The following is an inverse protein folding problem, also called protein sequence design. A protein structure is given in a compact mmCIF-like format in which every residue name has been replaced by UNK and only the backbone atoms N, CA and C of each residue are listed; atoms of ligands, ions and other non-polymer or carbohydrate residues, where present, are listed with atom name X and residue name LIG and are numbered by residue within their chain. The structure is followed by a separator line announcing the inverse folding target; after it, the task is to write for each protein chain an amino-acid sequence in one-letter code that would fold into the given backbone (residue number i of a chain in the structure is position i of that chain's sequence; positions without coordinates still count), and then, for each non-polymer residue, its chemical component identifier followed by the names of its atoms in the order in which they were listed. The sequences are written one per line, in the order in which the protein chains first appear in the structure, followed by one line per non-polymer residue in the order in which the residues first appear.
data_IF_827908071007
#
_entry.id   IF_827908071007
#
_cell.length_a   1.000
_cell.length_b   1.000
_cell.length_c   1.000
_cell.angle_alpha   90.00
_cell.angle_beta   90.00
_cell.angle_gamma   90.00
#
_symmetry.space_group_name_H-M   'P 1'
#
loop_
_entity.id
_entity.type
_entity.pdbx_description
1 polymer ?
#
# COMPACT_ATOMS: atom_id res chain seq x y z
N UNK A 1 -17.96 1.34 -38.99
CA UNK A 1 -16.58 0.53 -38.74
C UNK A 1 -16.41 0.38 -36.88
N UNK A 2 -15.57 -0.52 -36.68
CA UNK A 2 -15.38 -0.55 -35.24
C UNK A 2 -14.72 0.78 -34.75
N UNK A 3 -15.09 1.48 -33.58
CA UNK A 3 -14.82 2.30 -32.72
C UNK A 3 -13.01 1.95 -32.18
N UNK A 4 -12.77 3.09 -32.47
CA UNK A 4 -10.56 3.23 -32.06
C UNK A 4 -10.86 4.00 -30.39
N UNK A 5 -10.33 3.53 -29.41
CA UNK A 5 -9.95 4.00 -28.45
C UNK A 5 -8.49 4.26 -28.10
N UNK A 6 -8.19 6.11 -27.44
CA UNK A 6 -7.07 5.84 -27.53
C UNK A 6 -6.25 5.02 -25.84
N UNK A 7 -5.21 5.04 -26.20
CA UNK A 7 -4.27 4.02 -25.24
C UNK A 7 -4.21 4.46 -24.13
N UNK A 8 -4.31 4.79 -23.35
CA UNK A 8 -3.98 5.29 -21.92
C UNK A 8 -5.41 5.91 -21.29
N UNK A 9 -6.22 6.68 -21.83
CA UNK A 9 -7.80 7.14 -21.32
C UNK A 9 -8.37 6.22 -21.68
N UNK A 10 -8.52 5.55 -22.88
CA UNK A 10 -9.80 4.57 -23.56
C UNK A 10 -10.89 6.26 -23.87
N UNK A 11 -10.14 6.99 -24.73
CA UNK A 11 -11.18 7.81 -25.31
C UNK A 11 -11.78 7.12 -26.64
N UNK A 12 -13.22 7.66 -27.03
CA UNK A 12 -13.40 7.24 -28.65
C UNK A 12 -12.98 8.24 -29.28
N UNK A 13 -12.20 7.47 -30.77
CA UNK A 13 -11.55 8.03 -31.50
C UNK A 13 -12.60 8.04 -32.36
N UNK A 14 -12.96 9.39 -33.19
CA UNK A 14 -14.39 8.82 -34.11
C UNK A 14 -13.38 9.74 -35.39
N UNK A 15 -13.54 8.74 -36.30
CA UNK A 15 -13.30 8.55 -37.73
C UNK A 15 -14.44 9.81 -38.38
N UNK A 16 -13.51 10.75 -38.90
CA UNK A 16 -14.64 11.70 -39.86
C UNK A 16 -15.45 11.34 -40.81
N UNK A 17 -17.19 11.19 -40.88
CA UNK A 17 -18.05 10.84 -41.86
C UNK A 17 -18.63 9.47 -40.92
N UNK A 18 -18.02 9.63 -39.72
CA UNK A 18 -19.03 7.85 -38.96
C UNK A 18 -19.60 9.03 -37.71
N UNK A 19 -20.36 7.83 -36.98
CA UNK A 19 -21.54 8.44 -35.60
C UNK A 19 -21.44 9.72 -35.91
N UNK A 20 -23.15 10.07 -37.07
CA UNK A 20 -23.79 10.80 -37.27
C UNK A 20 -25.07 10.83 -36.62
N UNK A 21 -24.94 12.34 -35.54
CA UNK A 21 -25.92 12.26 -34.63
C UNK A 21 -25.63 12.05 -33.50
N UNK A 22 -24.37 11.22 -33.36
CA UNK A 22 -24.15 10.52 -31.59
C UNK A 22 -22.26 11.19 -31.78
N UNK A 23 -22.05 11.99 -32.06
CA UNK A 23 -20.49 12.86 -32.11
C UNK A 23 -20.91 13.61 -30.51
N UNK A 24 -21.68 14.57 -30.09
CA UNK A 24 -21.78 15.24 -29.32
C UNK A 24 -22.04 14.73 -27.93
N UNK A 25 -22.45 13.41 -27.85
CA UNK A 25 -22.68 12.44 -27.00
C UNK A 25 -21.14 11.94 -26.57
N UNK A 26 -21.12 11.52 -27.64
CA UNK A 26 -19.18 10.61 -27.37
C UNK A 26 -18.51 11.77 -26.90
N UNK A 27 -18.37 12.93 -27.40
CA UNK A 27 -17.35 14.16 -27.17
C UNK A 27 -18.16 14.37 -25.94
N UNK A 28 -19.06 14.73 -25.38
CA UNK A 28 -19.35 14.70 -24.02
C UNK A 28 -19.30 13.64 -23.07
N UNK A 29 -18.89 12.53 -23.38
CA UNK A 29 -18.29 11.40 -22.74
C UNK A 29 -17.07 11.47 -22.44
N UNK A 30 -15.90 11.94 -23.45
CA UNK A 30 -15.01 11.90 -23.16
C UNK A 30 -14.55 13.22 -22.55
N UNK A 31 -15.16 14.41 -22.97
CA UNK A 31 -14.66 15.02 -22.03
C UNK A 31 -14.99 14.87 -20.44
N UNK A 32 -15.93 13.77 -19.68
CA UNK A 32 -16.29 13.13 -18.20
C UNK A 32 -14.87 12.78 -18.30
N UNK A 33 -14.16 11.52 -18.89
CA UNK A 33 -12.97 10.85 -18.95
C UNK A 33 -11.78 11.59 -18.84
N UNK A 34 -11.90 12.63 -19.52
CA UNK A 34 -11.00 13.29 -19.52
C UNK A 34 -10.83 14.03 -17.69
N UNK A 35 -11.82 14.65 -17.34
CA UNK A 35 -11.78 15.06 -15.93
C UNK A 35 -11.85 14.16 -15.08
N UNK A 36 -12.16 12.78 -15.17
CA UNK A 36 -11.90 11.56 -14.26
C UNK A 36 -10.22 11.72 -13.90
N UNK A 37 -9.44 11.52 -15.42
CA UNK A 37 -8.31 11.44 -15.60
C UNK A 37 -7.43 12.59 -14.93
N UNK A 38 -7.92 13.80 -14.79
CA UNK A 38 -7.61 15.20 -14.09
C UNK A 38 -8.12 15.58 -12.41
N UNK A 39 -9.22 15.36 -12.36
CA UNK A 39 -9.57 15.34 -10.96
C UNK A 39 -10.72 14.35 -10.58
N UNK A 40 -10.78 13.18 -11.01
CA UNK A 40 -11.86 12.55 -10.28
C UNK A 40 -11.26 11.56 -9.22
N UNK A 41 -11.95 11.37 -8.66
CA UNK A 41 -12.14 10.20 -6.93
C UNK A 41 -13.29 9.43 -7.00
N UNK A 42 -12.88 8.43 -6.41
CA UNK A 42 -13.79 7.28 -6.46
C UNK A 42 -13.41 6.68 -5.15
N UNK A 43 -14.58 6.01 -4.97
CA UNK A 43 -14.35 5.40 -3.12
C UNK A 43 -14.61 3.72 -3.53
N UNK A 44 -14.04 2.79 -2.85
CA UNK A 44 -13.63 1.39 -3.43
C UNK A 44 -13.47 0.85 -1.76
N UNK A 45 -14.44 -0.32 -1.84
CA UNK A 45 -15.38 -0.81 -0.86
C UNK A 45 -14.26 -2.02 -1.20
N UNK A 46 -13.63 -2.68 0.09
CA UNK A 46 -12.56 -3.71 0.05
C UNK A 46 -12.80 -4.55 0.88
N UNK A 47 -13.97 -3.99 1.71
CA UNK A 47 -14.36 -5.47 2.80
C UNK A 47 -14.63 -6.70 2.62
N UNK A 48 -15.60 -6.75 1.38
CA UNK A 48 -16.05 -8.43 0.95
C UNK A 48 -15.36 -9.18 -0.08
N UNK A 49 -14.72 -8.49 -1.13
CA UNK A 49 -13.66 -9.07 -1.65
C UNK A 49 -12.37 -8.41 -2.46
N UNK A 50 -12.03 -9.05 -2.80
CA UNK A 50 -10.84 -8.32 -4.17
C UNK A 50 -11.46 -7.19 -5.11
N UNK A 51 -10.29 -6.46 -5.62
CA UNK A 51 -11.10 -5.17 -6.40
C UNK A 51 -10.30 -5.15 -7.78
N UNK A 52 -10.83 -5.14 -8.85
CA UNK A 52 -10.01 -5.07 -10.24
C UNK A 52 -10.66 -3.65 -10.65
N UNK A 53 -9.74 -2.65 -11.34
CA UNK A 53 -9.95 -1.38 -11.45
C UNK A 53 -10.21 -1.72 -13.19
N UNK A 54 -11.06 -1.08 -13.57
CA UNK A 54 -11.54 -1.12 -14.97
C UNK A 54 -11.01 -0.03 -16.02
N UNK A 55 -10.70 -0.17 -17.09
CA UNK A 55 -10.48 1.58 -18.08
C UNK A 55 -11.62 0.91 -19.03
N UNK A 56 -12.74 0.92 -18.96
CA UNK A 56 -13.49 0.78 -20.33
C UNK A 56 -13.12 1.73 -21.20
N UNK A 57 -13.73 1.13 -22.15
CA UNK A 57 -13.04 2.03 -23.68
C UNK A 57 -14.85 3.13 -24.00
N UNK A 58 -14.25 4.20 -24.33
CA UNK A 58 -15.53 5.03 -24.52
C UNK A 58 -16.73 5.55 -22.99
N UNK A 59 -16.48 5.03 -22.60
CA UNK A 59 -17.15 5.00 -21.19
C UNK A 59 -16.31 5.27 -19.63
N UNK A 60 -17.02 6.33 -18.90
CA UNK A 60 -16.61 6.43 -17.15
C UNK A 60 -16.28 5.04 -16.56
N UNK A 61 -15.12 5.06 -15.73
CA UNK A 61 -15.04 3.35 -15.48
C UNK A 61 -14.30 3.99 -13.76
N UNK A 62 -14.15 3.40 -12.86
CA UNK A 62 -13.45 3.26 -11.41
C UNK A 62 -12.06 3.60 -11.67
N UNK A 63 -11.10 2.91 -12.68
CA UNK A 63 -9.82 2.97 -12.82
C UNK A 63 -9.39 4.16 -13.66
N UNK A 64 -10.48 5.19 -14.27
CA UNK A 64 -10.05 6.23 -14.54
C UNK A 64 -10.02 7.47 -13.81
N UNK A 65 -10.55 7.58 -12.60
CA UNK A 65 -10.46 7.82 -11.11
C UNK A 65 -8.88 8.21 -10.69
N UNK A 66 -8.15 9.80 -10.77
CA UNK A 66 -6.92 9.88 -10.31
C UNK A 66 -6.38 9.50 -8.80
N UNK A 67 -8.14 9.49 -8.16
CA UNK A 67 -7.84 9.63 -6.96
C UNK A 67 -8.69 8.78 -6.59
N UNK A 68 -8.05 6.96 -5.77
CA UNK A 68 -8.82 6.65 -5.05
C UNK A 68 -8.73 6.90 -3.42
N UNK A 69 -9.97 6.40 -3.26
CA UNK A 69 -10.18 6.11 -1.56
C UNK A 69 -10.47 4.48 -1.20
N UNK A 70 -9.50 3.80 -1.15
CA UNK A 70 -10.31 2.75 -0.25
C UNK A 70 -10.41 2.44 1.12
N UNK A 71 -11.68 1.79 1.01
CA UNK A 71 -12.61 1.75 2.62
C UNK A 71 -13.09 0.25 3.00
N UNK A 72 -13.15 0.09 3.74
CA UNK A 72 -14.60 -0.91 4.60
C UNK A 72 -13.75 -1.74 5.89
N UNK A 73 -14.16 -2.57 6.48
CA UNK A 73 -13.82 -3.54 7.57
C UNK A 73 -12.91 -4.76 6.78
N UNK A 74 -12.00 -5.22 6.64
CA UNK A 74 -11.33 -6.32 5.98
C UNK A 74 -11.52 -7.40 6.73
N UNK A 75 -12.30 -8.49 6.27
CA UNK A 75 -12.58 -10.01 6.12
C UNK A 75 -11.67 -11.25 5.97
N UNK A 76 -10.77 -10.33 4.96
CA UNK A 76 -9.56 -10.85 4.47
C UNK A 76 -8.37 -10.32 3.96
N UNK A 77 -7.33 -10.95 3.92
CA UNK A 77 -6.44 -10.16 3.07
C UNK A 77 -7.21 -9.95 1.49
N UNK A 78 -6.70 -8.90 1.28
CA UNK A 78 -7.66 -7.82 -0.24
C UNK A 78 -6.12 -7.56 -0.88
N UNK A 79 -6.92 -7.51 -2.62
CA UNK A 79 -5.84 -7.14 -3.46
C UNK A 79 -6.52 -5.98 -4.20
N UNK A 80 -6.11 -4.91 -4.76
CA UNK A 80 -6.37 -3.86 -5.50
C UNK A 80 -5.65 -4.44 -7.04
N UNK A 81 -6.75 -4.66 -8.01
CA UNK A 81 -5.64 -4.95 -9.23
C UNK A 81 -5.34 -3.81 -10.30
N UNK A 82 -4.60 -3.45 -10.75
CA UNK A 82 -4.29 -1.95 -11.29
C UNK A 82 -4.25 -2.46 -12.66
N UNK A 83 -4.92 -1.89 -13.72
CA UNK A 83 -4.72 -2.40 -14.65
C UNK A 83 -3.38 -2.20 -15.83
N UNK A 84 -3.14 -2.98 -16.66
CA UNK A 84 -1.56 -2.86 -17.17
C UNK A 84 -1.66 -2.59 -18.65
N UNK A 85 -2.73 -1.75 -18.83
CA UNK A 85 -2.83 -1.19 -20.73
C UNK A 85 -2.36 0.07 -20.97
N UNK A 86 -2.36 0.47 -19.79
CA UNK A 86 -2.31 2.44 -19.83
C UNK A 86 -1.08 2.48 -18.76
N UNK A 87 -0.70 4.01 -19.54
CA UNK A 87 0.39 4.79 -18.40
C UNK A 87 -0.60 5.64 -17.53
N UNK A 88 -0.23 5.30 -16.72
CA UNK A 88 -1.25 6.05 -15.54
C UNK A 88 -0.84 6.47 -14.13
N UNK A 89 -1.30 7.12 -13.26
CA UNK A 89 -1.04 7.34 -12.14
C UNK A 89 -2.30 7.78 -11.60
N UNK A 90 -1.92 6.72 -10.37
CA UNK A 90 -3.42 6.97 -9.07
C UNK A 90 -2.69 7.29 -7.75
N UNK A 91 -3.33 8.36 -7.08
CA UNK A 91 -3.31 8.53 -5.71
C UNK A 91 -4.47 7.33 -5.01
N UNK A 92 -3.15 6.58 -3.96
CA UNK A 92 -4.01 5.85 -3.10
C UNK A 92 -4.39 5.89 -1.83
N UNK A 93 -5.36 6.43 -1.42
CA UNK A 93 -5.57 6.68 -0.03
C UNK A 93 -6.51 5.48 1.08
N UNK A 94 -5.28 4.87 1.83
CA UNK A 94 -5.90 3.51 2.11
C UNK A 94 -6.46 4.07 3.55
N UNK A 95 -7.75 3.83 3.65
CA UNK A 95 -8.73 4.09 4.95
C UNK A 95 -9.70 2.89 5.69
N UNK A 96 -9.07 1.72 4.82
CA UNK A 96 -9.50 0.59 5.04
C UNK A 96 -9.30 0.55 6.64
N UNK A 97 -10.19 -0.62 7.47
CA UNK A 97 -9.98 -1.46 9.00
C UNK A 97 -9.41 -2.96 8.42
N UNK A 98 -8.47 -2.54 9.04
CA UNK A 98 -7.65 -4.08 8.83
C UNK A 98 -7.78 -4.62 9.76
N UNK A 99 -8.96 -4.66 10.56
CA UNK A 99 -10.19 -5.99 12.08
C UNK A 99 -8.84 -5.80 13.14
N UNK A 100 -8.89 -4.91 13.39
CA UNK A 100 -8.26 -3.95 14.79
C UNK A 100 -6.95 -4.48 15.10
N UNK A 101 -6.90 -5.76 14.49
CA UNK A 101 -5.45 -6.16 14.89
C UNK A 101 -3.93 -6.36 13.57
N UNK A 102 -4.25 -5.52 13.22
CA UNK A 102 -3.60 -5.83 11.22
C UNK A 102 -3.50 -7.07 10.87
N UNK A 103 -4.40 -7.69 11.11
CA UNK A 103 -4.71 -9.30 10.81
C UNK A 103 -5.11 -9.71 9.61
N UNK A 104 -5.49 -8.73 8.75
CA UNK A 104 -5.64 -8.41 7.05
C UNK A 104 -4.72 -7.82 6.21
N UNK A 105 -4.29 -7.93 5.43
CA UNK A 105 -3.35 -6.99 4.51
C UNK A 105 -4.08 -6.10 3.45
N UNK A 106 -3.50 -5.18 2.59
CA UNK A 106 -4.04 -4.62 1.65
C UNK A 106 -2.56 -5.01 0.51
N UNK A 107 -2.39 -5.17 -0.51
CA UNK A 107 -1.74 -5.11 -1.41
C UNK A 107 -2.26 -4.81 -2.53
N UNK A 108 -1.29 -4.06 -3.78
CA UNK A 108 -1.78 -3.56 -5.03
C UNK A 108 -0.52 -4.13 -5.73
N UNK A 109 -1.67 -5.10 -7.30
CA UNK A 109 -0.93 -6.08 -7.88
C UNK A 109 -1.59 -5.73 -9.31
N UNK A 110 -0.43 -5.17 -10.41
CA UNK A 110 -1.03 -4.79 -11.81
C UNK A 110 -1.54 -6.19 -12.24
N UNK A 111 -2.45 -6.49 -13.17
CA UNK A 111 -3.40 -7.06 -14.07
C UNK A 111 -2.58 -7.88 -15.25
N UNK A 112 -2.02 -9.51 -14.27
CA UNK A 112 -1.62 -10.23 -15.36
C UNK A 112 -0.08 -10.57 -14.24
N UNK A 113 0.27 -9.70 -13.51
CA UNK A 113 1.48 -9.72 -12.32
C UNK A 113 1.07 -10.84 -11.44
N UNK A 114 2.31 -11.13 -10.96
CA UNK A 114 2.41 -12.19 -9.88
C UNK A 114 2.70 -12.10 -8.53
N UNK A 115 3.58 -10.51 -8.54
CA UNK A 115 4.00 -9.83 -7.12
C UNK A 115 2.65 -8.77 -6.58
N UNK A 116 2.03 -8.86 -5.30
CA UNK A 116 1.13 -8.09 -4.81
C UNK A 116 2.52 -7.31 -4.15
N UNK A 117 2.56 -5.94 -4.38
CA UNK A 117 2.83 -4.74 -3.34
C UNK A 117 2.53 -4.42 -2.47
N UNK A 118 2.42 -4.62 -0.45
CA UNK A 118 1.65 -4.51 -0.03
C UNK A 118 1.84 -2.81 0.72
N UNK A 119 0.78 -2.55 0.95
CA UNK A 119 0.53 -0.75 1.03
C UNK A 119 0.08 -1.00 2.98
N UNK A 120 0.98 -0.09 3.48
CA UNK A 120 0.68 0.14 5.30
C UNK A 120 -0.34 0.78 5.46
N UNK A 121 -1.35 0.16 6.36
CA UNK A 121 -2.52 0.83 6.64
C UNK A 121 -2.32 2.46 7.25
N UNK A 122 -3.43 2.92 6.96
CA UNK A 122 -3.78 4.56 6.68
C UNK A 122 -2.78 5.25 6.20
N UNK A 123 -2.09 4.87 4.85
CA UNK A 123 -1.04 5.34 4.51
C UNK A 123 -1.97 5.97 2.90
N UNK A 124 -0.96 6.88 2.41
CA UNK A 124 -1.10 7.73 1.39
C UNK A 124 -0.18 7.15 0.14
N UNK A 125 -0.57 6.83 -1.23
CA UNK A 125 0.71 5.95 -1.91
C UNK A 125 0.25 6.68 -3.08
N UNK A 126 1.26 6.90 -4.12
CA UNK A 126 1.36 7.07 -5.35
C UNK A 126 1.61 6.15 -6.08
N UNK A 127 0.49 5.60 -6.75
CA UNK A 127 0.59 3.93 -7.71
C UNK A 127 0.60 4.31 -9.11
N UNK A 128 2.13 4.41 -9.86
CA UNK A 128 2.56 4.76 -10.84
C UNK A 128 2.29 3.19 -12.11
N UNK A 129 1.40 2.59 -13.11
CA UNK A 129 1.43 1.48 -14.07
C UNK A 129 2.00 2.56 -15.48
N UNK A 130 2.83 1.25 -15.84
CA UNK A 130 3.66 1.44 -17.17
C UNK A 130 3.08 0.62 -18.53
N UNK A 131 1.89 0.29 -18.26
CA UNK A 131 1.76 -0.65 -19.19
C UNK A 131 1.87 -2.18 -18.50
N UNK A 132 3.16 -2.58 -18.15
CA UNK A 132 3.59 -4.10 -17.65
C UNK A 132 3.72 -3.95 -16.37
N UNK A 133 4.06 -3.16 -15.72
CA UNK A 133 4.03 -3.33 -13.94
C UNK A 133 3.54 -1.82 -13.28
N UNK A 134 2.77 -2.12 -12.05
CA UNK A 134 2.93 -1.05 -10.90
C UNK A 134 3.72 -0.84 -9.99
N UNK A 135 4.44 0.49 -9.85
CA UNK A 135 5.27 0.51 -8.79
C UNK A 135 4.71 1.83 -7.94
N UNK A 136 4.56 1.31 -7.07
CA UNK A 136 4.45 1.95 -5.18
C UNK A 136 5.13 2.92 -5.00
N UNK A 137 4.56 4.13 -4.24
CA UNK A 137 5.11 4.95 -3.77
C UNK A 137 4.65 4.83 -2.41
N UNK A 138 5.21 5.45 -1.31
CA UNK A 138 4.09 5.57 -0.03
C UNK A 138 4.45 7.03 0.02
N UNK A 139 3.91 7.96 -0.05
CA UNK A 139 3.54 9.22 0.28
C UNK A 139 3.59 9.37 1.94
N UNK A 140 2.86 8.74 2.59
CA UNK A 140 2.49 9.00 3.88
C UNK A 140 2.48 7.71 4.66
N UNK A 141 3.35 7.14 5.65
CA UNK A 141 3.16 5.97 6.24
C UNK A 141 1.97 5.81 7.31
N UNK A 142 1.81 4.24 7.29
CA UNK A 142 0.62 3.89 8.22
C UNK A 142 1.17 3.90 9.80
N UNK A 143 0.54 4.33 10.37
CA UNK A 143 0.06 4.87 12.06
C UNK A 143 -0.70 3.72 12.78
N UNK A 144 0.03 3.01 13.81
CA UNK A 144 -0.51 1.87 14.32
C UNK A 144 0.26 2.37 15.97
N UNK A 145 -1.21 1.79 17.12
CA UNK A 145 -0.99 1.98 18.12
C UNK A 145 -1.79 0.37 18.79
N UNK A 146 -0.64 -0.27 19.40
CA UNK A 146 -0.25 -1.59 19.24
C UNK A 146 0.35 -1.49 20.89
N UNK A 147 -0.76 -2.50 21.38
CA UNK A 147 -0.82 -3.05 23.01
C UNK A 147 -0.35 -4.54 22.99
N UNK A 148 -0.56 -5.12 23.52
CA UNK A 148 -1.05 -6.81 23.87
C UNK A 148 -1.62 -7.59 23.74
N UNK A 149 -2.83 -7.06 22.89
CA UNK A 149 -3.82 -7.86 22.71
C UNK A 149 -3.65 -8.21 20.93
N UNK A 150 -2.84 -6.81 20.56
CA UNK A 150 -2.10 -7.30 18.76
C UNK A 150 -1.31 -7.81 18.77
N UNK A 151 -0.85 -8.84 19.95
CA UNK A 151 0.72 -9.40 19.92
C UNK A 151 0.51 -10.67 19.26
N UNK A 152 1.05 -11.23 18.31
CA UNK A 152 2.36 -10.34 17.54
C UNK A 152 1.76 -9.95 16.30
N UNK A 153 2.03 -8.65 15.88
CA UNK A 153 1.82 -7.95 15.10
C UNK A 153 2.35 -7.64 14.23
N UNK A 154 2.31 -7.95 12.44
CA UNK A 154 2.98 -7.93 11.17
C UNK A 154 3.14 -6.81 10.72
N UNK A 155 4.33 -6.01 10.78
CA UNK A 155 4.75 -4.61 10.15
C UNK A 155 4.84 -4.81 8.45
N UNK A 156 4.21 -3.85 7.74
CA UNK A 156 4.68 -3.66 6.27
C UNK A 156 5.48 -2.67 6.25
N UNK A 157 6.84 -2.63 4.85
CA UNK A 157 7.42 -1.38 5.02
C UNK A 157 6.45 -0.24 4.77
N UNK A 158 7.31 1.18 5.75
CA UNK A 158 7.01 2.39 5.73
C UNK A 158 6.25 2.44 7.05
N UNK A 159 5.44 1.83 7.85
CA UNK A 159 4.81 1.79 9.21
C UNK A 159 5.63 2.17 10.39
N UNK A 160 4.84 2.64 10.73
CA UNK A 160 5.18 3.68 12.38
C UNK A 160 4.38 3.00 13.59
N UNK A 161 5.18 2.63 14.35
CA UNK A 161 4.36 1.51 15.03
C UNK A 161 4.37 2.37 16.65
N UNK A 162 3.63 2.45 17.37
CA UNK A 162 3.71 3.08 18.60
C UNK A 162 3.13 2.14 19.75
N UNK A 163 4.02 1.83 20.43
CA UNK A 163 3.83 0.21 20.96
C UNK A 163 3.49 0.87 22.74
N UNK A 164 2.44 -0.13 23.07
CA UNK A 164 2.20 0.17 24.74
C UNK A 164 2.08 -1.48 25.27
N UNK A 165 2.95 -1.46 25.93
CA UNK A 165 4.00 -2.68 26.72
C UNK A 165 3.33 -2.81 28.31
N UNK A 166 2.34 -1.92 28.49
CA UNK A 166 2.14 -1.82 30.11
C UNK A 166 1.74 -3.14 30.37
N UNK A 167 0.86 -3.92 30.35
CA UNK A 167 -0.03 -4.86 30.55
C UNK A 167 0.80 -6.19 30.42
N UNK A 168 2.06 -6.30 29.31
CA UNK A 168 2.61 -7.88 28.77
C UNK A 168 3.40 -7.18 27.35
N UNK A 169 4.40 -8.27 27.49
CA UNK A 169 5.43 -7.92 26.09
C UNK A 169 4.57 -7.91 24.86
N UNK A 170 5.06 -7.35 24.41
CA UNK A 170 4.66 -7.08 23.10
C UNK A 170 5.79 -7.34 21.53
N UNK A 171 4.77 -8.29 20.54
CA UNK A 171 6.09 -8.39 19.56
C UNK A 171 5.64 -8.17 18.26
N UNK A 172 6.27 -7.61 17.63
CA UNK A 172 6.71 -7.01 16.36
C UNK A 172 7.09 -7.86 15.10
N UNK A 173 6.54 -8.54 14.11
CA UNK A 173 6.81 -8.95 13.17
C UNK A 173 7.81 -8.32 12.33
N UNK A 174 8.91 -8.07 12.03
CA UNK A 174 9.50 -6.97 10.29
C UNK A 174 9.01 -7.67 9.03
N UNK A 175 8.26 -7.42 8.25
CA UNK A 175 8.16 -7.80 7.12
C UNK A 175 9.22 -8.62 6.57
N UNK A 176 8.41 -9.98 6.26
CA UNK A 176 8.91 -11.49 5.61
C UNK A 176 9.88 -11.15 4.60
N UNK A 177 9.03 -10.28 3.37
CA UNK A 177 9.78 -10.50 1.90
C UNK A 177 9.99 -9.15 1.60
N UNK A 178 10.59 -8.27 2.61
CA UNK A 178 11.21 -6.64 2.72
C UNK A 178 12.06 -6.55 1.00
N UNK A 179 12.03 -5.52 0.54
CA UNK A 179 12.97 -4.56 -0.56
C UNK A 179 13.98 -3.53 0.02
N UNK A 180 14.93 -3.64 -0.52
CA UNK A 180 16.28 -2.92 -0.11
C UNK A 180 15.92 -1.12 0.06
N UNK A 181 15.82 -0.41 1.23
CA UNK A 181 15.08 0.72 1.45
C UNK A 181 13.76 0.67 2.54
N UNK A 182 13.19 -0.63 2.18
CA UNK A 182 12.16 -0.37 3.67
C UNK A 182 12.43 -0.07 4.58
N UNK A 183 11.65 0.33 5.22
CA UNK A 183 11.42 1.09 7.07
C UNK A 183 10.98 0.83 8.02
N UNK A 184 10.68 0.47 8.99
CA UNK A 184 9.67 0.34 9.97
C UNK A 184 10.01 0.95 11.31
N UNK A 185 9.10 1.86 11.68
CA UNK A 185 9.39 2.72 12.86
C UNK A 185 8.77 2.23 13.85
N UNK A 186 9.58 2.00 14.96
CA UNK A 186 8.63 1.40 16.31
C UNK A 186 8.90 1.93 17.81
N UNK A 187 8.16 2.47 18.21
CA UNK A 187 8.28 3.72 19.35
C UNK A 187 7.68 3.39 21.11
N UNK A 188 7.81 3.19 21.87
CA UNK A 188 7.60 3.10 23.26
C UNK A 188 6.55 4.17 23.25
N UNK A 189 5.23 4.14 23.26
CA UNK A 189 4.33 5.31 23.63
C UNK A 189 4.16 5.66 25.12
N UNK A 190 4.14 4.42 26.13
CA UNK A 190 3.89 4.27 27.19
C UNK A 190 5.07 3.82 27.75
N UNK A 191 6.18 4.91 28.80
CA UNK A 191 7.45 4.39 29.16
C UNK A 191 7.56 3.27 30.08
N UNK A 192 7.27 1.95 29.33
CA UNK A 192 7.14 0.88 29.78
C UNK A 192 8.00 -0.05 29.60
N UNK A 193 9.29 -0.16 28.19
CA UNK A 193 9.71 -1.17 27.56
C UNK A 193 10.93 -1.68 28.95
N UNK A 194 11.20 -0.97 29.88
CA UNK A 194 12.34 -1.61 30.42
C UNK A 194 11.75 -2.55 31.35
N UNK A 195 10.64 -2.78 31.95
CA UNK A 195 9.56 -3.75 32.23
C UNK A 195 8.73 -4.49 31.70
N UNK A 196 8.23 -4.28 30.55
CA UNK A 196 7.57 -5.73 29.53
C UNK A 196 8.14 -5.22 27.84
N UNK A 197 9.16 -5.78 27.86
CA UNK A 197 10.16 -5.11 26.34
C UNK A 197 9.35 -5.59 25.42
N UNK A 198 9.68 -4.82 24.25
CA UNK A 198 8.86 -5.22 23.20
C UNK A 198 10.08 -6.15 21.85
N UNK A 199 9.71 -6.94 21.87
CA UNK A 199 10.57 -7.67 21.17
C UNK A 199 9.89 -7.60 19.56
N UNK A 200 11.58 -7.26 18.60
CA UNK A 200 10.96 -7.06 17.12
C UNK A 200 11.67 -8.56 16.69
N UNK A 201 10.88 -9.13 15.82
CA UNK A 201 10.79 -10.30 15.49
C UNK A 201 11.71 -9.98 13.85
N UNK A 202 12.83 -10.81 13.79
CA UNK A 202 13.58 -10.60 12.48
C UNK A 202 12.21 -11.40 10.68
N UNK A 203 10.90 -12.27 11.73
CA UNK A 203 10.43 -12.72 10.62
C UNK A 203 11.38 -13.63 9.51
N UNK A 204 12.15 -14.11 9.82
CA UNK A 204 13.17 -14.74 8.69
C UNK A 204 14.44 -14.43 8.35
N UNK A 205 14.57 -13.32 8.27
CA UNK A 205 15.59 -11.96 7.66
C UNK A 205 16.45 -12.18 9.15
N UNK A 206 17.81 -11.34 8.56
CA UNK A 206 18.68 -11.41 9.69
C UNK A 206 18.02 -9.52 9.73
N UNK A 207 18.87 -9.86 11.31
CA UNK A 207 18.81 -7.89 11.47
C UNK A 207 20.36 -7.93 12.63
N UNK A 208 20.74 -6.98 12.13
CA UNK A 208 22.39 -6.39 12.28
C UNK A 208 23.29 -7.95 12.01
N UNK A 209 23.03 -8.20 10.80
CA UNK A 209 23.66 -9.69 10.35
C UNK A 209 23.57 -11.15 11.22
N UNK A 210 22.71 -10.29 12.49
CA UNK A 210 22.35 -11.43 13.23
C UNK A 210 21.59 -12.94 12.58
N UNK A 211 21.14 -13.93 13.32
CA UNK A 211 19.86 -14.77 13.12
C UNK A 211 19.37 -14.64 14.21
N UNK A 212 19.33 -14.00 15.38
CA UNK A 212 18.41 -13.66 16.46
C UNK A 212 17.20 -12.62 16.73
N UNK A 213 16.04 -12.68 17.30
CA UNK A 213 15.55 -11.70 17.55
C UNK A 213 16.22 -10.65 18.00
N UNK A 214 15.61 -9.02 18.28
CA UNK A 214 15.91 -8.04 18.76
C UNK A 214 14.83 -7.62 20.43
N UNK A 215 15.22 -7.37 21.50
CA UNK A 215 14.37 -6.76 22.38
C UNK A 215 14.54 -5.13 22.50
N UNK A 216 13.53 -4.37 22.43
CA UNK A 216 13.55 -3.09 22.46
C UNK A 216 13.16 -3.15 24.66
N UNK A 217 14.35 -2.33 24.99
CA UNK A 217 14.19 -2.48 26.57
C UNK A 217 14.27 -1.26 27.51
N UNK A 218 14.42 0.01 26.42
CA UNK A 218 14.62 1.05 27.52
C UNK A 218 13.39 1.86 26.89
N UNK A 219 12.91 2.64 28.44
CA UNK A 219 11.98 3.63 28.36
C UNK A 219 11.81 4.46 27.50
N UNK A 220 10.49 5.03 26.76
CA UNK A 220 11.08 5.93 25.54
C UNK A 220 11.61 6.12 24.75
N UNK A 221 11.37 4.67 24.41
CA UNK A 221 12.41 4.30 23.05
C UNK A 221 12.07 4.70 21.78
N UNK A 222 12.65 5.03 20.77
CA UNK A 222 12.46 4.98 19.25
C UNK A 222 13.60 4.12 18.31
N UNK A 223 13.09 3.36 17.46
CA UNK A 223 14.03 2.79 16.35
C UNK A 223 13.41 2.56 15.61
N UNK A 224 14.08 2.61 14.37
CA UNK A 224 13.83 2.48 13.15
C UNK A 224 14.65 1.90 12.17
N UNK A 225 14.39 0.88 11.46
CA UNK A 225 14.75 0.21 10.86
C UNK A 225 14.52 0.37 9.66
N UNK A 226 16.14 -0.20 8.79
CA UNK A 226 15.67 -0.25 7.61
C UNK A 226 16.52 -1.87 6.81
N UNK A 227 15.88 -1.98 5.92
CA UNK A 227 16.48 -3.48 4.83
C UNK A 227 17.48 -2.72 4.33
N UNK A 228 18.58 -3.77 4.58
CA UNK A 228 19.77 -3.74 3.38
C UNK A 228 19.77 -4.80 2.77
N UNK A 229 20.49 -4.68 1.12
CA UNK A 229 20.88 -5.52 0.87
C UNK A 229 22.75 -5.21 0.29
N UNK A 230 23.33 -5.44 1.04
CA UNK A 230 24.87 -5.55 0.54
C UNK A 230 25.92 -6.35 0.30
N UNK A 231 25.87 -6.98 -1.04
CA UNK A 231 26.77 -8.11 -1.31
C UNK A 231 28.46 -7.48 -0.94
N UNK A 232 29.27 -8.33 -0.34
CA UNK A 232 28.99 -10.05 0.20
C UNK A 232 28.42 -9.72 1.42
N UNK A 233 27.94 -8.87 2.42
CA UNK A 233 27.49 -9.25 3.86
C UNK A 233 26.41 -8.67 3.35
N UNK A 234 25.30 -9.82 3.88
CA UNK A 234 23.95 -9.55 4.29
C UNK A 234 23.56 -9.20 5.37
N UNK A 235 23.56 -7.98 5.94
CA UNK A 235 23.15 -7.36 7.32
C UNK A 235 21.59 -7.39 7.71
N UNK A 236 20.63 -7.57 6.29
CA UNK A 236 19.31 -7.58 6.40
C UNK A 236 18.92 -6.34 7.09
N UNK A 237 18.23 -6.18 8.42
CA UNK A 237 17.41 -5.09 9.16
C UNK A 237 18.59 -4.62 9.73
N UNK A 238 18.61 -3.44 9.64
CA UNK A 238 20.22 -2.21 10.30
C UNK A 238 19.17 -0.86 11.02
N UNK A 239 19.49 -0.74 11.85
CA UNK A 239 19.01 0.65 12.61
C UNK A 239 19.29 1.50 11.86
N UNK A 240 18.48 2.51 11.19
CA UNK A 240 19.03 4.09 10.79
C UNK A 240 19.13 4.76 12.06
N UNK A 241 18.45 4.81 13.30
CA UNK A 241 18.56 5.78 14.38
C UNK A 241 17.87 4.74 15.11
N UNK A 242 18.76 5.33 16.63
CA UNK A 242 17.64 4.51 17.76
C UNK A 242 18.34 5.02 18.73
N UNK A 243 16.85 6.04 19.47
CA UNK A 243 16.37 6.94 20.93
C UNK A 243 16.95 6.05 21.84
N UNK A 244 17.40 6.17 22.88
CA UNK A 244 17.42 5.61 23.99
C UNK A 244 17.39 6.73 25.14
#
# INVERSE_FOLDING_TARGET
MASTYSTNTKLELITTGEKAGQWGGITNTNLQIVEQAATGYASIDMAGADVTLALTDGAVSNGKNVYLRLYGTLAANRTLTMPNTANRVWFIDDQTDRNGTNKYTLGVLTAGGSTTTQIANKSVNLCRSDGSETKVIILKNGVYYIDNTYSPFTAVAGDQIFVNTTSAVVTINLPASPTAGDTVTIMDVKPYFASNKCTVDRNGKKIQGGTSNIDLTTNSMSATFIYTVESPVDFGWTYISKVT
#
